data_IF_956857183791
#
_entry.id   IF_956857183791
#
_cell.length_a   1.000
_cell.length_b   1.000
_cell.length_c   1.000
_cell.angle_alpha   90.00
_cell.angle_beta   90.00
_cell.angle_gamma   90.00
#
_symmetry.space_group_name_H-M   'P 1'
#
loop_
_entity.id
_entity.type
_entity.pdbx_description
1 polymer ?
#
# COMPACT_ATOMS: atom_id res chain seq x y z
N UNK A 1 14.18 17.59 -18.51
CA UNK A 1 13.81 17.38 -17.10
C UNK A 1 12.83 16.58 -17.08
N UNK A 2 12.75 15.20 -16.33
CA UNK A 2 11.82 14.62 -16.07
C UNK A 2 10.99 15.34 -15.12
N UNK A 3 9.75 15.45 -15.66
CA UNK A 3 8.42 16.00 -14.76
C UNK A 3 8.43 15.23 -13.42
N UNK A 4 8.81 16.56 -12.53
CA UNK A 4 8.16 15.91 -11.02
C UNK A 4 6.79 16.01 -11.15
N UNK A 5 6.15 14.32 -11.23
CA UNK A 5 5.08 14.14 -11.16
C UNK A 5 4.70 13.94 -9.85
N UNK A 6 4.72 14.77 -9.25
CA UNK A 6 4.23 14.94 -7.65
C UNK A 6 2.44 14.39 -7.72
N UNK A 7 2.09 13.13 -7.24
CA UNK A 7 0.70 13.05 -7.18
C UNK A 7 0.47 13.98 -6.17
N UNK A 8 -1.28 14.07 -6.43
CA UNK A 8 -1.82 14.84 -5.16
C UNK A 8 -1.88 13.55 -4.42
N UNK A 9 -2.48 14.62 -3.34
CA UNK A 9 -3.07 14.02 -2.31
C UNK A 9 -3.79 12.60 -1.76
N UNK A 10 -4.88 12.80 -2.76
CA UNK A 10 -5.81 11.14 -3.35
C UNK A 10 -5.13 10.60 -4.28
N UNK A 11 -3.74 11.12 -4.80
CA UNK A 11 -3.68 10.19 -5.74
C UNK A 11 -2.58 8.98 -5.22
N UNK A 12 -1.51 10.19 -4.16
CA UNK A 12 -0.73 9.04 -3.49
C UNK A 12 -1.17 8.10 -2.44
N UNK A 13 -2.32 8.82 -2.15
CA UNK A 13 -3.32 7.65 -0.86
C UNK A 13 -3.83 6.62 -1.81
N UNK A 14 -4.55 6.19 -3.19
CA UNK A 14 -5.00 5.32 -3.95
C UNK A 14 -3.22 4.70 -4.76
N UNK A 15 -2.17 5.24 -4.66
CA UNK A 15 -1.07 4.24 -5.18
C UNK A 15 -0.88 3.45 -3.80
N UNK A 16 -0.52 4.14 -2.81
CA UNK A 16 -0.40 3.49 -1.65
C UNK A 16 -1.49 1.75 -1.23
N UNK A 17 -2.93 2.55 -1.58
CA UNK A 17 -4.13 1.40 -1.77
C UNK A 17 -3.66 0.13 -2.85
N UNK A 18 -3.23 0.64 -3.79
CA UNK A 18 -2.30 -0.62 -5.17
C UNK A 18 -1.33 -1.28 -4.48
N UNK A 19 -0.54 -1.14 -3.95
CA UNK A 19 0.77 -0.97 -3.26
C UNK A 19 -0.08 -2.27 -2.16
N UNK A 20 -0.96 -1.68 -1.04
CA UNK A 20 -1.26 -2.68 -0.24
C UNK A 20 -2.40 -3.90 -0.57
N UNK A 21 -3.28 -3.34 -2.02
CA UNK A 21 -3.83 -4.68 -2.56
C UNK A 21 -2.93 -5.87 -3.17
N UNK A 22 -2.28 -5.09 -3.61
CA UNK A 22 -1.42 -6.25 -4.68
C UNK A 22 -0.30 -7.22 -3.16
N UNK A 23 -0.48 -6.79 -2.06
CA UNK A 23 0.19 -7.25 -0.79
C UNK A 23 -0.56 -8.31 0.05
N UNK A 24 -2.00 -8.57 -0.69
CA UNK A 24 -3.07 -9.25 0.33
C UNK A 24 -2.02 -10.55 0.75
N UNK A 25 -1.65 -11.57 -0.23
CA UNK A 25 -1.66 -12.70 -0.13
C UNK A 25 -0.29 -12.83 0.78
N UNK A 26 0.50 -11.74 1.15
CA UNK A 26 1.51 -11.65 2.36
C UNK A 26 1.05 -11.56 3.60
N UNK A 27 0.29 -10.37 3.62
CA UNK A 27 -0.80 -10.36 4.74
C UNK A 27 -1.21 -11.88 4.98
N UNK A 28 -1.92 -12.72 4.67
CA UNK A 28 -2.88 -13.54 4.75
C UNK A 28 -1.65 -14.98 5.29
N UNK A 29 -1.09 -14.75 4.64
CA UNK A 29 0.53 -15.41 5.21
C UNK A 29 0.92 -14.93 6.45
N UNK A 30 0.87 -14.09 6.89
CA UNK A 30 1.53 -13.43 8.40
C UNK A 30 0.64 -13.50 9.00
N UNK A 31 -0.67 -13.40 8.75
CA UNK A 31 -2.12 -13.81 10.05
C UNK A 31 -1.83 -15.17 10.14
N UNK A 32 -1.55 -15.81 9.19
CA UNK A 32 -1.48 -17.47 9.60
C UNK A 32 -0.58 -17.75 10.69
N UNK A 33 0.61 -16.99 10.22
CA UNK A 33 1.80 -17.56 10.67
C UNK A 33 2.56 -17.06 12.68
N UNK A 34 1.84 -16.09 12.72
CA UNK A 34 1.62 -15.52 13.88
C UNK A 34 0.66 -15.24 14.32
N UNK A 35 -0.79 -16.57 14.38
CA UNK A 35 -1.87 -16.31 14.86
C UNK A 35 -2.37 -15.01 15.35
N UNK A 36 -2.31 -14.22 14.47
CA UNK A 36 -2.73 -12.84 14.78
C UNK A 36 -4.09 -12.31 14.15
N UNK A 37 -5.34 -11.21 14.72
CA UNK A 37 -6.05 -10.86 14.04
C UNK A 37 -5.61 -9.44 13.12
N UNK A 38 -6.06 -9.40 11.76
CA UNK A 38 -5.87 -8.21 11.35
C UNK A 38 -7.45 -7.76 10.58
N UNK A 39 -8.33 -7.51 11.42
CA UNK A 39 -9.70 -7.12 11.63
C UNK A 39 -9.34 -5.62 11.42
N UNK A 40 -8.51 -5.07 12.32
CA UNK A 40 -8.83 -3.26 12.51
C UNK A 40 -8.24 -3.00 11.01
N UNK A 41 -7.16 -3.45 10.75
CA UNK A 41 -6.05 -3.03 9.54
C UNK A 41 -7.26 -3.33 7.90
N UNK A 42 -8.33 -4.58 7.64
CA UNK A 42 -9.16 -4.70 7.04
C UNK A 42 -10.43 -3.71 6.96
N UNK A 43 -10.58 -3.72 8.12
CA UNK A 43 -11.37 -1.97 7.92
C UNK A 43 -11.49 -0.91 7.77
N UNK A 44 -10.13 -0.79 8.10
CA UNK A 44 -9.26 0.39 8.23
C UNK A 44 -9.22 0.97 6.25
N UNK A 45 -8.90 -0.17 5.85
CA UNK A 45 -8.62 -0.44 4.65
C UNK A 45 -9.93 -0.41 3.26
N UNK A 46 -11.13 -1.34 3.68
CA UNK A 46 -11.76 -1.00 3.44
C UNK A 46 -12.56 0.51 3.69
N UNK A 47 -12.50 0.59 4.30
CA UNK A 47 -12.95 2.26 4.68
C UNK A 47 -12.07 3.50 3.55
N UNK A 48 -11.12 3.10 3.92
CA UNK A 48 -10.21 3.96 2.94
C UNK A 48 -10.48 4.09 1.72
N UNK A 49 -10.56 2.68 0.87
CA UNK A 49 -11.49 2.57 -0.48
C UNK A 49 -12.55 3.19 -0.76
N UNK A 50 -13.45 2.60 0.23
CA UNK A 50 -14.88 3.50 0.35
C UNK A 50 -14.58 4.87 0.34
N UNK A 51 -14.17 5.76 1.31
CA UNK A 51 -13.29 7.05 0.91
C UNK A 51 -13.42 7.29 -0.20
N UNK A 52 -12.04 7.16 -1.20
CA UNK A 52 -11.57 7.36 -1.96
C UNK A 52 -12.43 6.92 -3.33
N UNK A 53 -13.49 6.18 -3.41
CA UNK A 53 -14.62 5.67 -4.19
C UNK A 53 -15.58 7.02 -4.12
N UNK A 54 -15.82 7.61 -2.71
CA UNK A 54 -17.09 8.49 -2.65
C UNK A 54 -18.06 8.25 -1.79
N UNK A 55 -18.00 6.79 -1.60
CA UNK A 55 -18.85 5.94 -0.72
C UNK A 55 -19.11 6.21 0.71
N UNK A 56 -18.11 6.40 1.30
CA UNK A 56 -17.98 7.34 2.56
C UNK A 56 -17.76 8.70 2.39
N UNK A 57 -18.57 9.22 3.07
CA UNK A 57 -18.60 11.10 2.89
C UNK A 57 -17.19 11.39 4.50
N UNK A 58 -17.52 10.91 4.91
CA UNK A 58 -16.96 11.52 6.87
C UNK A 58 -15.43 11.28 6.84
N UNK A 59 -14.81 11.97 7.03
CA UNK A 59 -13.23 12.00 6.87
C UNK A 59 -13.26 11.59 8.59
N UNK A 60 -13.70 12.18 9.00
CA UNK A 60 -13.83 11.91 11.38
C UNK A 60 -14.47 10.44 11.40
N UNK A 61 -15.40 9.71 10.23
CA UNK A 61 -15.18 8.09 10.55
C UNK A 61 -14.19 7.06 9.86
N UNK A 62 -13.50 8.34 8.45
CA UNK A 62 -11.95 7.77 8.41
C UNK A 62 -11.22 7.40 9.53
N UNK A 63 -10.77 8.39 10.13
CA UNK A 63 -10.13 8.86 11.31
C UNK A 63 -10.27 7.74 12.27
N UNK A 64 -11.68 7.58 12.66
CA UNK A 64 -11.60 6.55 13.77
C UNK A 64 -11.11 5.59 13.52
N UNK A 65 -11.21 4.48 12.05
CA UNK A 65 -11.02 3.40 11.63
C UNK A 65 -9.68 3.55 11.64
N UNK A 66 -8.76 4.44 11.01
CA UNK A 66 -7.59 4.69 11.00
C UNK A 66 -6.44 4.53 12.32
N UNK A 67 -7.36 5.19 13.55
CA UNK A 67 -6.87 5.18 14.95
C UNK A 67 -7.12 3.37 15.33
N UNK A 68 -8.12 3.29 15.31
CA UNK A 68 -7.97 1.61 15.47
C UNK A 68 -7.24 0.57 15.03
N UNK A 69 -6.64 0.98 13.83
CA UNK A 69 -5.94 0.24 13.32
C UNK A 69 -4.37 0.40 13.71
N UNK A 70 -4.07 2.13 13.95
CA UNK A 70 -3.20 2.04 14.34
C UNK A 70 -2.62 1.72 16.17
N UNK A 71 -3.86 1.93 16.57
CA UNK A 71 -3.62 1.66 18.22
C UNK A 71 -3.48 -0.15 18.46
N UNK A 72 -3.77 -0.74 17.07
CA UNK A 72 -3.60 -2.29 17.00
C UNK A 72 -2.01 -2.45 16.77
N UNK A 73 -1.61 -2.40 15.65
CA UNK A 73 -0.43 -2.49 15.27
C UNK A 73 0.69 -2.02 16.37
N UNK A 74 0.20 -0.80 16.82
CA UNK A 74 1.29 -0.37 18.17
C UNK A 74 1.25 -1.87 19.15
N UNK A 75 0.35 -2.64 19.13
CA UNK A 75 0.18 -3.95 20.10
C UNK A 75 0.99 -5.35 19.37
N UNK A 76 1.26 -5.29 17.87
CA UNK A 76 1.39 -6.36 16.75
C UNK A 76 2.89 -6.38 16.97
N UNK A 77 3.74 -7.42 17.18
CA UNK A 77 5.37 -7.71 16.38
C UNK A 77 5.04 -8.74 15.15
N UNK A 78 5.93 -7.59 14.23
CA UNK A 78 6.03 -8.65 12.90
C UNK A 78 6.92 -9.70 13.16
N UNK A 79 6.63 -10.73 12.76
CA UNK A 79 7.92 -12.17 12.21
C UNK A 79 9.30 -11.65 12.36
N UNK A 80 9.96 -12.20 12.97
CA UNK A 80 11.73 -11.98 12.25
C UNK A 80 12.06 -12.92 11.35
N UNK A 81 10.82 -12.56 9.61
CA UNK A 81 11.16 -13.13 8.43
C UNK A 81 11.33 -12.17 7.29
N UNK A 82 11.32 -12.41 5.93
CA UNK A 82 11.21 -11.54 5.01
C UNK A 82 9.76 -11.31 4.96
N UNK A 83 8.99 -11.56 5.39
CA UNK A 83 7.30 -11.93 5.16
C UNK A 83 6.90 -10.74 6.00
N UNK A 84 7.48 -11.16 7.35
CA UNK A 84 7.37 -10.34 8.16
C UNK A 84 7.62 -8.59 8.08
N UNK A 85 8.86 -8.57 6.95
CA UNK A 85 8.99 -7.10 6.90
C UNK A 85 8.24 -5.99 5.76
N UNK A 86 8.10 -7.32 4.65
CA UNK A 86 6.99 -7.00 3.68
C UNK A 86 5.41 -6.74 4.37
N UNK A 87 5.35 -7.24 5.25
CA UNK A 87 3.92 -6.80 6.41
C UNK A 87 3.99 -5.69 7.25
N UNK A 88 5.30 -4.89 7.74
CA UNK A 88 5.74 -4.21 8.06
C UNK A 88 5.40 -2.88 7.30
N UNK A 89 6.22 -3.08 5.51
CA UNK A 89 6.12 -2.12 4.43
C UNK A 89 5.00 -1.94 4.11
N UNK A 90 4.12 -2.42 4.64
CA UNK A 90 2.28 -2.93 4.25
C UNK A 90 1.52 -1.80 5.33
N UNK A 91 1.86 -2.13 6.44
CA UNK A 91 0.88 -0.93 7.40
C UNK A 91 2.01 0.57 7.25
N UNK A 92 3.41 0.34 7.07
CA UNK A 92 3.98 1.90 7.09
C UNK A 92 3.37 2.35 5.59
N UNK A 93 2.97 1.93 4.21
CA UNK A 93 2.13 2.01 3.00
C UNK A 93 0.57 2.43 3.65
N UNK A 94 0.01 1.61 4.19
CA UNK A 94 -1.28 1.65 5.24
C UNK A 94 -0.99 3.49 6.03
N UNK A 95 -0.32 3.74 6.59
CA UNK A 95 -0.10 5.17 7.44
C UNK A 95 0.63 5.83 6.31
N UNK A 96 1.04 6.30 5.42
CA UNK A 96 1.28 7.03 3.83
C UNK A 96 0.18 7.09 2.99
N UNK A 97 -1.12 6.40 3.39
CA UNK A 97 -2.66 6.22 2.61
C UNK A 97 -3.22 7.03 3.24
N UNK A 98 -3.23 6.93 4.63
CA UNK A 98 -3.97 7.72 5.44
C UNK A 98 -3.84 9.33 5.21
N UNK A 99 -2.01 9.35 6.09
CA UNK A 99 -1.82 10.23 5.99
C UNK A 99 -1.80 11.75 5.02
N UNK A 100 -1.36 11.01 3.63
CA UNK A 100 -1.71 11.78 2.76
C UNK A 100 -3.26 12.34 2.27
N UNK A 101 -4.05 11.82 2.97
CA UNK A 101 -5.32 12.32 3.08
C UNK A 101 -5.86 13.43 4.05
N UNK A 102 -4.97 13.44 5.53
CA UNK A 102 -5.38 14.28 6.63
C UNK A 102 -4.78 15.42 6.45
N UNK A 103 -3.11 15.31 6.05
CA UNK A 103 -2.10 16.04 5.40
C UNK A 103 -1.29 16.32 3.93
N UNK A 104 -2.10 17.04 3.29
CA UNK A 104 -1.80 17.68 2.33
C UNK A 104 -0.19 17.42 1.86
N UNK A 105 0.47 18.08 2.52
CA UNK A 105 2.07 18.42 2.87
C UNK A 105 2.78 17.13 3.10
N UNK A 106 2.23 16.02 3.57
CA UNK A 106 2.82 14.39 3.89
C UNK A 106 3.06 13.96 2.58
N UNK A 107 4.16 13.36 2.33
CA UNK A 107 4.45 12.35 1.55
C UNK A 107 5.59 11.58 1.41
N UNK A 108 5.33 10.48 2.10
CA UNK A 108 6.21 9.40 2.37
C UNK A 108 6.22 8.35 1.11
N UNK A 109 5.83 8.58 0.14
CA UNK A 109 5.56 7.79 -1.12
C UNK A 109 7.44 7.17 -1.67
N UNK A 110 8.12 7.97 -1.73
CA UNK A 110 9.40 8.09 -1.63
C UNK A 110 10.05 6.87 -0.81
N UNK A 111 9.93 7.00 0.30
CA UNK A 111 10.33 6.34 1.56
C UNK A 111 9.62 4.94 1.25
N UNK A 112 8.33 4.63 1.27
CA UNK A 112 7.56 3.52 0.51
C UNK A 112 8.68 2.88 -0.61
N UNK A 113 8.88 3.67 -1.64
CA UNK A 113 9.63 3.21 -3.12
C UNK A 113 11.22 2.66 -2.42
N UNK A 114 11.79 3.43 -1.72
CA UNK A 114 12.79 3.12 -1.27
C UNK A 114 12.74 1.55 -0.65
N UNK A 115 11.90 1.63 0.34
CA UNK A 115 11.79 0.53 1.04
C UNK A 115 11.76 -1.35 0.12
N UNK A 116 10.72 -0.87 -0.79
CA UNK A 116 10.62 -2.22 -1.75
C UNK A 116 11.69 -2.54 -2.69
N UNK A 117 12.64 -1.51 -2.95
CA UNK A 117 13.96 -1.85 -3.22
C UNK A 117 14.87 -2.41 -2.27
N UNK A 118 14.99 -2.15 -1.20
CA UNK A 118 15.31 -2.84 -0.26
C UNK A 118 15.59 -4.31 0.06
N UNK A 119 14.35 -4.45 -0.03
CA UNK A 119 13.52 -5.59 0.32
C UNK A 119 13.59 -6.77 -0.84
N UNK A 120 13.63 -6.36 -2.02
CA UNK A 120 14.35 -6.99 -3.17
C UNK A 120 15.34 -7.35 -3.39
N UNK A 121 16.53 -6.50 -2.53
CA UNK A 121 17.48 -6.73 -2.17
C UNK A 121 17.75 -7.82 -1.30
N UNK A 122 17.46 -7.90 -0.11
CA UNK A 122 17.07 -8.67 0.87
C UNK A 122 16.87 -10.12 0.14
N UNK A 123 15.69 -10.30 -1.27
CA UNK A 123 15.13 -11.37 -1.48
C UNK A 123 16.56 -11.99 -2.21
N UNK A 124 17.20 -11.36 -2.94
CA UNK A 124 18.09 -11.57 -3.94
C UNK A 124 19.03 -12.14 -2.73
N UNK A 125 19.53 -11.89 -1.61
CA UNK A 125 20.72 -12.08 -0.91
C UNK A 125 20.47 -13.52 -0.38
N UNK A 126 18.77 -13.84 0.32
CA UNK A 126 18.38 -15.12 0.76
C UNK A 126 17.73 -16.04 -1.06
N UNK A 127 18.71 -16.03 -1.89
CA UNK A 127 18.80 -16.59 -3.32
C UNK A 127 17.29 -16.57 -4.14
N UNK A 128 16.62 -15.65 -3.63
CA UNK A 128 15.31 -15.34 -4.44
C UNK A 128 15.65 -14.70 -6.12
N UNK A 129 14.16 -14.16 -6.60
CA UNK A 129 14.85 -13.01 -8.10
C UNK A 129 14.32 -12.05 -7.64
N UNK A 130 15.17 -11.13 -7.06
CA UNK A 130 15.33 -9.97 -6.36
C UNK A 130 15.33 -8.72 -7.71
N UNK A 131 16.28 -9.51 -8.73
CA UNK A 131 16.42 -8.35 -9.53
C UNK A 131 15.25 -8.37 -10.63
N UNK A 132 14.41 -9.25 -11.29
CA UNK A 132 13.06 -9.87 -12.04
C UNK A 132 12.06 -8.92 -11.31
N UNK A 133 12.14 -9.42 -9.69
CA UNK A 133 10.78 -8.45 -9.25
C UNK A 133 10.88 -7.34 -8.83
N UNK A 134 12.30 -6.61 -8.44
CA UNK A 134 12.42 -5.21 -8.89
C UNK A 134 12.09 -4.79 -10.30
N UNK A 135 12.61 -5.69 -11.62
CA UNK A 135 12.14 -4.01 -12.79
C UNK A 135 10.52 -4.71 -12.93
N UNK A 136 9.72 -5.43 -12.41
CA UNK A 136 8.24 -5.95 -12.46
C UNK A 136 8.17 -4.73 -11.41
N UNK A 137 8.18 -4.27 -10.18
CA UNK A 137 7.87 -3.46 -9.17
C UNK A 137 7.98 -2.26 -10.09
N UNK A 138 8.86 -1.33 -11.05
CA UNK A 138 9.12 -0.62 -11.39
C UNK A 138 7.90 -0.79 -12.62
N UNK A 139 7.84 -1.52 -13.17
CA UNK A 139 6.60 -0.97 -13.97
C UNK A 139 5.35 -1.35 -13.79
N UNK A 140 4.75 -1.71 -12.59
CA UNK A 140 4.14 -1.42 -11.71
C UNK A 140 4.08 0.04 -11.29
N UNK A 141 4.94 0.43 -10.89
CA UNK A 141 4.93 1.83 -9.95
C UNK A 141 4.95 3.09 -11.14
N UNK A 142 5.09 2.59 -12.38
CA UNK A 142 5.57 3.31 -14.10
C UNK A 142 4.09 3.37 -14.40
N UNK A 143 3.26 2.44 -14.33
CA UNK A 143 1.67 2.08 -14.68
C UNK A 143 1.13 2.92 -13.46
N UNK A 144 1.10 2.68 -12.57
CA UNK A 144 -0.01 3.14 -11.32
C UNK A 144 0.30 4.56 -11.25
N UNK A 145 1.24 5.27 -11.58
CA UNK A 145 1.79 6.71 -11.62
C UNK A 145 1.59 7.05 -12.80
N UNK A 146 1.27 6.90 -13.95
CA UNK A 146 1.00 7.05 -14.95
C UNK A 146 -0.55 7.51 -14.76
N UNK A 147 -1.47 6.31 -14.71
CA UNK A 147 -2.73 5.99 -14.39
C UNK A 147 -3.42 7.42 -13.36
N UNK A 148 -2.51 7.16 -12.20
CA UNK A 148 -2.83 8.39 -11.30
C UNK A 148 -2.25 9.83 -11.48
N UNK A 149 -1.97 10.40 -12.58
CA UNK A 149 -1.05 11.93 -12.83
C UNK A 149 -2.01 12.58 -12.37
N UNK A 150 -3.40 12.43 -13.51
CA UNK A 150 -4.16 13.41 -13.60
C UNK A 150 -5.40 12.87 -12.34
N UNK A 151 -5.37 12.48 -11.39
CA UNK A 151 -6.06 12.10 -10.66
C UNK A 151 -6.28 13.28 -9.07
N UNK A 152 -7.15 14.56 -9.31
CA UNK A 152 -6.60 14.96 -7.99
C UNK A 152 -7.67 15.35 -7.05
N UNK A 153 -9.02 14.90 -7.10
CA UNK A 153 -10.02 14.74 -6.09
C UNK A 153 -10.44 13.20 -6.32
N UNK A 154 -11.46 13.07 -5.38
CA UNK A 154 -12.57 12.28 -5.07
C UNK A 154 -13.63 12.18 -5.97
N UNK A 155 -14.70 11.38 -6.31
CA UNK A 155 -13.88 10.29 -6.31
C UNK A 155 -13.14 9.44 -7.69
N UNK A 156 -12.40 8.77 -7.16
CA UNK A 156 -11.21 8.07 -7.98
C UNK A 156 -12.44 7.23 -8.75
N UNK A 157 -12.25 7.24 -10.37
CA UNK A 157 -12.90 6.56 -10.88
C UNK A 157 -12.94 5.06 -11.37
N UNK A 158 -14.18 4.70 -10.99
CA UNK A 158 -13.56 2.81 -11.40
C UNK A 158 -12.92 1.97 -12.28
N UNK A 159 -12.88 3.01 -13.21
CA UNK A 159 -11.79 2.18 -13.92
C UNK A 159 -10.37 2.22 -13.84
N UNK A 160 -9.74 3.45 -13.20
CA UNK A 160 -8.48 3.83 -12.84
C UNK A 160 -8.58 2.35 -11.61
N UNK A 161 -8.97 2.48 -10.64
CA UNK A 161 -9.09 1.63 -9.77
C UNK A 161 -8.84 0.34 -9.68
N UNK A 162 -9.85 0.18 -11.11
CA UNK A 162 -9.70 -1.55 -11.74
C UNK A 162 -8.48 -1.58 -11.83
N UNK A 163 -7.76 -1.04 -13.05
CA UNK A 163 -5.88 -1.24 -13.51
C UNK A 163 -4.98 -1.34 -12.26
N UNK A 164 -5.18 -0.54 -11.42
CA UNK A 164 -4.79 -0.83 -10.10
C UNK A 164 -4.43 -1.72 -9.46
N UNK A 165 -5.63 -2.75 -9.76
CA UNK A 165 -6.11 -3.71 -8.76
C UNK A 165 -5.56 -5.36 -9.87
N UNK A 166 -5.46 -4.64 -10.99
CA UNK A 166 -5.25 -6.00 -12.35
C UNK A 166 -4.06 -6.79 -11.72
N UNK A 167 -3.35 -6.86 -10.60
CA UNK A 167 -2.08 -8.09 -10.12
C UNK A 167 -2.48 -9.11 -9.68
N UNK A 168 -1.71 -10.34 -10.11
CA UNK A 168 -2.23 -11.26 -9.86
C UNK A 168 -1.08 -11.52 -8.67
N UNK A 169 0.10 -11.43 -8.91
CA UNK A 169 1.30 -11.66 -8.17
C UNK A 169 1.68 -10.24 -7.72
N UNK A 170 2.04 -10.42 -6.64
CA UNK A 170 2.78 -8.98 -5.32
C UNK A 170 3.81 -9.05 -6.33
N UNK A 171 4.47 -7.60 -6.24
CA UNK A 171 5.94 -7.48 -6.28
C UNK A 171 6.61 -7.99 -5.42
N UNK A 172 6.72 -8.92 -4.82
CA UNK A 172 7.24 -9.93 -3.97
C UNK A 172 7.35 -11.57 -4.22
N UNK A 173 6.66 -11.57 -5.47
CA UNK A 173 6.66 -12.72 -6.01
C UNK A 173 5.33 -13.77 -5.37
N UNK A 174 4.42 -12.96 -4.58
CA UNK A 174 3.35 -14.25 -3.86
C UNK A 174 2.44 -13.86 -4.44
N UNK A 175 1.47 -15.49 -5.48
CA UNK A 175 0.41 -14.98 -5.81
C UNK A 175 -1.03 -15.20 -5.29
N UNK A 176 -2.04 -14.49 -5.30
CA UNK A 176 -3.18 -14.91 -4.74
C UNK A 176 -3.94 -16.69 -4.68
#
# INVERSE_FOLDING_TARGET
>A
MPSDTHLSPIARSAWCLALIDSCIPHLTLEESETASNFDHWKKAISKLRAFICGELKSESNLERFYNAFSDWEATFENADSLNGRISALVFSATHTAFAALFDEDSDDTSLIRGNINDLHQELEALGGDGEGLADYWKELDDEWTSALSNVKQRPISGAILRSLTDVDTSPFGLSS
#
